data_IF_337251349963
#
_entry.id   IF_337251349963
#
_cell.length_a   1.000
_cell.length_b   1.000
_cell.length_c   1.000
_cell.angle_alpha   90.00
_cell.angle_beta   90.00
_cell.angle_gamma   90.00
#
_symmetry.space_group_name_H-M   'P 1'
#
loop_
_entity.id
_entity.type
_entity.pdbx_description
1 polymer ?
#
# COMPACT_ATOMS: atom_id res chain seq x y z
N UNK A 1 35.54 -7.61 -12.09
CA UNK A 1 34.47 -7.59 -11.72
C UNK A 1 33.95 -7.26 -10.92
N UNK A 2 34.41 -6.72 -9.50
CA UNK A 2 33.93 -7.00 -8.25
C UNK A 2 33.43 -4.83 -8.11
N UNK A 3 33.61 -4.40 -8.36
CA UNK A 3 33.87 -2.76 -8.74
C UNK A 3 32.21 -3.16 -9.62
N UNK A 4 31.70 -3.78 -10.69
CA UNK A 4 30.58 -4.17 -11.47
C UNK A 4 29.47 -4.64 -10.44
N UNK A 5 29.33 -5.26 -9.29
CA UNK A 5 28.76 -5.57 -8.58
C UNK A 5 28.31 -5.09 -7.63
N UNK A 6 29.34 -4.42 -7.42
CA UNK A 6 29.28 -3.02 -6.32
C UNK A 6 28.40 -2.27 -6.68
N UNK A 7 28.42 -1.30 -7.78
CA UNK A 7 27.69 -0.07 -7.93
C UNK A 7 27.03 -0.64 -8.71
N UNK A 8 26.39 -1.70 -9.66
CA UNK A 8 25.44 -2.66 -9.91
C UNK A 8 24.51 -2.88 -8.48
N UNK A 9 24.73 -3.15 -7.68
CA UNK A 9 23.73 -3.29 -6.21
C UNK A 9 23.27 -1.31 -5.90
N UNK A 10 24.37 -0.85 -5.93
CA UNK A 10 24.36 0.69 -5.69
C UNK A 10 23.09 1.88 -6.47
N UNK A 11 23.34 1.85 -8.13
CA UNK A 11 22.87 2.18 -8.88
C UNK A 11 21.27 1.61 -8.94
N UNK A 12 21.23 0.03 -8.66
CA UNK A 12 20.08 -0.47 -9.22
C UNK A 12 18.82 -0.14 -7.57
N UNK A 13 19.71 -0.02 -6.03
CA UNK A 13 19.06 0.60 -5.35
C UNK A 13 18.34 2.34 -5.26
N UNK A 14 19.26 2.57 -5.47
CA UNK A 14 19.01 4.22 -5.24
C UNK A 14 17.68 4.43 -6.83
N UNK A 15 17.66 3.10 -7.74
CA UNK A 15 16.93 3.63 -8.83
C UNK A 15 15.84 3.06 -8.31
N UNK A 16 15.46 1.90 -8.03
CA UNK A 16 14.22 1.68 -7.50
C UNK A 16 13.36 1.90 -6.47
N UNK A 17 14.69 2.33 -5.59
CA UNK A 17 13.77 3.56 -4.25
C UNK A 17 13.17 4.16 -4.86
N UNK A 18 14.06 5.46 -5.83
CA UNK A 18 13.21 6.14 -6.60
C UNK A 18 11.78 6.43 -7.13
N UNK A 19 12.22 5.50 -7.91
CA UNK A 19 10.61 4.87 -8.44
C UNK A 19 9.89 4.86 -7.14
N UNK A 20 10.17 3.78 -5.96
CA UNK A 20 9.49 3.85 -4.86
C UNK A 20 8.91 5.37 -4.75
N UNK A 21 9.47 6.32 -4.00
CA UNK A 21 9.57 7.29 -3.23
C UNK A 21 8.78 8.37 -4.13
N UNK A 22 9.29 8.50 -5.49
CA UNK A 22 8.62 9.64 -6.66
C UNK A 22 7.16 9.32 -7.47
N UNK A 23 6.39 8.22 -7.26
CA UNK A 23 5.59 7.43 -8.09
C UNK A 23 4.38 6.80 -7.40
N UNK A 24 4.77 6.54 -5.90
CA UNK A 24 4.23 5.34 -4.96
C UNK A 24 3.16 6.21 -4.25
N UNK A 25 2.28 5.86 -3.46
CA UNK A 25 1.27 6.11 -3.31
C UNK A 25 1.57 6.53 -1.50
N UNK A 26 0.91 7.59 -1.50
CA UNK A 26 1.43 8.74 -0.17
C UNK A 26 1.26 7.87 1.04
N UNK A 27 0.14 6.47 1.33
CA UNK A 27 -0.19 5.54 2.05
C UNK A 27 1.32 5.23 2.89
N UNK A 28 2.40 4.86 2.47
CA UNK A 28 3.44 4.12 2.48
C UNK A 28 3.93 4.68 3.69
N UNK A 29 4.46 3.52 4.45
CA UNK A 29 5.33 4.16 6.01
C UNK A 29 6.44 4.66 5.85
N UNK A 30 7.13 4.62 4.85
CA UNK A 30 8.09 5.47 4.47
C UNK A 30 8.20 6.73 4.16
N UNK A 31 6.93 7.52 4.34
CA UNK A 31 6.68 8.61 4.45
C UNK A 31 6.52 9.18 5.33
N UNK A 32 6.00 8.45 6.27
CA UNK A 32 5.54 8.46 8.02
C UNK A 32 7.84 8.37 8.00
N UNK A 33 8.25 7.85 8.06
CA UNK A 33 9.40 7.67 8.68
C UNK A 33 10.25 8.84 7.97
N UNK A 34 9.87 9.47 6.73
CA UNK A 34 10.48 10.55 6.14
C UNK A 34 9.79 11.63 7.25
N UNK A 35 8.40 11.85 7.70
CA UNK A 35 8.39 13.01 8.52
C UNK A 35 8.47 12.75 10.04
N UNK A 36 9.20 11.73 10.19
CA UNK A 36 9.91 11.73 11.73
C UNK A 36 10.94 12.29 11.70
N UNK A 37 11.81 12.48 10.56
CA UNK A 37 12.97 12.99 10.45
C UNK A 37 12.77 14.42 10.17
N UNK A 38 11.43 15.00 9.62
CA UNK A 38 11.40 16.30 9.38
C UNK A 38 11.47 16.45 7.63
N UNK A 39 11.76 15.54 6.91
CA UNK A 39 11.52 15.61 5.83
C UNK A 39 10.56 15.97 4.90
N UNK A 40 9.69 16.48 4.46
CA UNK A 40 8.66 16.45 3.96
C UNK A 40 8.93 16.68 2.17
N UNK A 41 8.71 14.92 2.00
CA UNK A 41 9.40 14.57 0.74
C UNK A 41 7.83 14.79 0.00
N UNK A 42 6.94 14.12 0.11
CA UNK A 42 5.19 14.07 -0.20
C UNK A 42 4.87 15.78 -0.73
N UNK A 43 5.71 16.83 -0.15
CA UNK A 43 5.46 18.14 -1.11
C UNK A 43 6.41 18.66 -1.92
N UNK A 44 7.29 18.00 -2.40
CA UNK A 44 8.66 17.87 -2.94
C UNK A 44 8.23 18.32 -4.40
N UNK A 45 8.99 19.29 -5.40
CA UNK A 45 8.48 19.54 -7.13
C UNK A 45 8.77 18.39 -7.36
N UNK A 46 10.27 17.67 -7.05
CA UNK A 46 10.47 16.89 -8.40
C UNK A 46 9.55 15.30 -8.38
N UNK A 47 8.95 15.31 -6.56
CA UNK A 47 7.96 14.07 -6.85
C UNK A 47 6.00 14.50 -7.64
N UNK A 48 5.80 15.72 -7.22
CA UNK A 48 5.07 16.59 -7.95
C UNK A 48 5.04 16.43 -9.52
N UNK A 49 6.44 16.99 -9.70
CA UNK A 49 6.50 16.31 -11.43
C UNK A 49 6.43 15.43 -12.12
N UNK A 50 7.21 14.09 -11.02
CA UNK A 50 7.08 12.74 -10.87
C UNK A 50 5.34 12.03 -11.69
N UNK A 51 4.86 12.65 -10.69
CA UNK A 51 3.15 12.09 -10.62
C UNK A 51 2.77 12.50 -11.87
N UNK A 52 2.68 13.98 -12.40
CA UNK A 52 2.57 13.88 -14.00
C UNK A 52 2.39 12.97 -14.74
N UNK A 53 3.49 11.88 -14.70
CA UNK A 53 3.43 11.49 -15.95
C UNK A 53 2.99 9.97 -15.38
N UNK A 54 2.50 9.91 -13.98
CA UNK A 54 2.19 8.73 -13.43
C UNK A 54 0.88 7.67 -14.50
N UNK A 55 0.08 8.49 -15.36
CA UNK A 55 -0.63 7.78 -15.60
C UNK A 55 -0.33 7.07 -17.39
N UNK A 56 1.19 7.42 -17.99
CA UNK A 56 1.50 7.07 -18.68
C UNK A 56 2.46 5.51 -18.57
N UNK A 57 2.55 5.54 -17.35
CA UNK A 57 3.83 4.46 -16.67
C UNK A 57 2.47 3.19 -16.62
N UNK A 58 3.28 2.17 -17.21
CA UNK A 58 2.91 0.40 -17.08
C UNK A 58 2.71 0.09 -15.27
N UNK A 59 1.58 -0.26 -15.42
CA UNK A 59 1.66 -0.93 -13.35
C UNK A 59 3.03 -1.51 -13.67
N UNK A 60 3.61 -2.65 -13.49
CA UNK A 60 3.99 -3.07 -13.66
C UNK A 60 6.01 -2.48 -13.25
N UNK A 61 5.52 -1.20 -14.10
CA UNK A 61 6.86 0.12 -13.77
C UNK A 61 6.68 0.45 -12.42
N UNK A 62 5.77 0.22 -12.10
CA UNK A 62 5.32 1.26 -10.34
C UNK A 62 5.38 0.22 -9.56
N UNK A 63 4.48 -1.16 -9.71
CA UNK A 63 4.42 -2.11 -8.60
C UNK A 63 5.55 -3.19 -8.57
N UNK A 64 6.30 -3.71 -9.41
CA UNK A 64 7.13 -4.77 -9.45
C UNK A 64 8.50 -4.12 -9.68
N UNK A 65 8.68 -3.57 -10.62
CA UNK A 65 10.33 -3.04 -11.15
C UNK A 65 11.18 -2.57 -9.83
N UNK A 66 10.72 -2.08 -8.63
CA UNK A 66 11.64 -1.36 -7.81
C UNK A 66 12.14 -2.82 -6.92
N UNK A 67 10.78 -3.50 -6.93
CA UNK A 67 11.23 -4.71 -6.26
C UNK A 67 11.99 -6.00 -6.57
N UNK A 68 11.89 -5.80 -7.70
CA UNK A 68 13.00 -6.68 -9.10
C UNK A 68 14.37 -5.69 -8.58
N UNK A 69 14.37 -4.54 -8.80
CA UNK A 69 15.09 -4.17 -8.63
C UNK A 69 16.30 -3.70 -7.30
N UNK A 70 15.48 -4.08 -5.94
CA UNK A 70 16.11 -4.30 -4.60
C UNK A 70 16.52 -5.78 -4.42
N UNK A 71 15.83 -7.03 -5.22
CA UNK A 71 16.51 -7.88 -5.59
C UNK A 71 17.80 -8.23 -6.03
N UNK A 72 17.54 -7.52 -7.28
CA UNK A 72 19.18 -7.38 -8.34
C UNK A 72 20.25 -6.74 -7.29
N UNK A 73 19.92 -5.80 -6.40
CA UNK A 73 20.80 -5.10 -5.57
C UNK A 73 21.35 -5.79 -4.57
N UNK A 74 20.51 -6.35 -4.15
CA UNK A 74 20.58 -8.01 -2.91
C UNK A 74 21.72 -8.73 -3.28
N UNK A 75 21.22 -9.15 -4.16
CA UNK A 75 22.13 -10.27 -5.31
C UNK A 75 23.38 -9.75 -5.34
N UNK A 76 23.23 -8.92 -6.00
CA UNK A 76 24.91 -7.95 -6.13
C UNK A 76 25.66 -7.72 -5.28
N UNK A 77 25.01 -7.49 -4.07
CA UNK A 77 26.33 -6.96 -3.10
C UNK A 77 26.33 -8.27 -1.71
N UNK A 78 25.53 -9.23 -2.38
CA UNK A 78 25.91 -10.93 -1.65
C UNK A 78 26.67 -11.53 -2.58
N UNK A 79 27.30 -11.64 -3.68
CA UNK A 79 27.74 -11.77 -4.74
C UNK A 79 29.45 -10.95 -4.63
N UNK A 80 29.40 -9.95 -4.29
CA UNK A 80 30.00 -8.94 -3.68
C UNK A 80 30.93 -9.58 -2.54
N UNK A 81 30.06 -9.47 -1.17
CA UNK A 81 30.61 -9.84 -0.35
C UNK A 81 31.09 -11.25 -0.13
N UNK A 82 30.71 -12.48 -0.35
CA UNK A 82 31.39 -13.74 -0.75
C UNK A 82 32.12 -13.96 -1.61
N UNK A 83 32.24 -12.82 -2.40
CA UNK A 83 33.58 -12.85 -3.25
C UNK A 83 33.73 -14.20 -4.87
N UNK A 84 32.14 -13.62 -5.36
CA UNK A 84 31.94 -14.76 -6.14
C UNK A 84 31.60 -16.09 -5.55
N UNK A 85 32.10 -16.47 -4.62
CA UNK A 85 32.10 -18.10 -3.92
C UNK A 85 30.97 -18.62 -3.93
N UNK A 86 30.23 -19.70 -4.48
CA UNK A 86 29.06 -20.32 -4.42
C UNK A 86 28.98 -21.64 -3.65
N UNK A 87 28.83 -21.53 -2.41
CA UNK A 87 29.02 -23.04 -1.77
C UNK A 87 27.52 -22.50 -1.01
N UNK A 88 27.44 -24.09 0.17
CA UNK A 88 25.74 -24.00 0.41
C UNK A 88 26.16 -22.62 1.16
N UNK A 89 27.28 -22.28 2.08
CA UNK A 89 26.85 -21.13 3.36
C UNK A 89 26.41 -20.10 2.39
N UNK A 90 27.46 -19.43 1.29
CA UNK A 90 27.15 -17.87 0.73
C UNK A 90 25.91 -18.66 -0.20
N UNK A 91 25.40 -19.36 -0.62
CA UNK A 91 24.10 -19.59 -1.52
C UNK A 91 22.89 -19.32 -0.14
N UNK A 92 23.52 -19.37 0.78
CA UNK A 92 21.98 -19.19 1.61
C UNK A 92 21.82 -17.96 2.04
N UNK A 93 23.04 -17.40 2.18
CA UNK A 93 22.50 -15.82 2.14
C UNK A 93 22.31 -14.75 0.65
N UNK A 94 22.55 -15.69 -0.31
CA UNK A 94 22.40 -14.87 -1.61
C UNK A 94 20.79 -14.98 -2.04
N UNK A 95 20.83 -16.09 -1.46
CA UNK A 95 19.15 -16.45 -1.82
C UNK A 95 17.62 -16.00 -0.85
N UNK A 96 18.34 -15.94 0.36
CA UNK A 96 16.91 -15.57 1.70
C UNK A 96 15.95 -14.51 1.55
N UNK A 97 16.43 -13.87 0.63
CA UNK A 97 15.48 -12.81 0.64
C UNK A 97 14.99 -12.72 -0.89
N UNK A 98 14.94 -12.80 -2.30
CA UNK A 98 14.89 -13.75 -3.20
C UNK A 98 13.42 -14.55 -2.98
N UNK A 99 13.86 -15.28 -2.06
CA UNK A 99 13.22 -16.58 -1.82
C UNK A 99 12.11 -16.20 -0.84
N UNK A 100 12.26 -15.40 0.14
CA UNK A 100 10.98 -14.58 1.17
C UNK A 100 10.78 -14.08 0.17
N UNK A 101 10.60 -13.15 -0.66
CA UNK A 101 9.38 -12.32 -1.57
C UNK A 101 8.78 -13.47 -2.53
N UNK A 102 9.30 -14.43 -3.10
CA UNK A 102 8.43 -14.99 -4.47
C UNK A 102 7.96 -16.29 -3.09
N UNK A 103 8.18 -16.92 -1.92
CA UNK A 103 6.96 -17.53 -1.42
C UNK A 103 5.93 -16.56 -0.61
N UNK A 104 5.99 -14.96 -0.45
CA UNK A 104 5.34 -14.37 0.09
C UNK A 104 4.62 -14.28 -1.03
N UNK A 105 4.58 -14.06 -2.31
CA UNK A 105 3.99 -13.95 -3.57
C UNK A 105 2.95 -15.57 -3.36
N UNK A 106 3.52 -16.84 -3.25
CA UNK A 106 2.56 -17.57 -3.04
C UNK A 106 1.82 -18.01 -1.68
N UNK A 107 1.94 -17.23 -0.74
CA UNK A 107 1.49 -17.10 0.29
C UNK A 107 0.33 -16.16 0.07
N UNK A 108 0.25 -14.85 -0.61
CA UNK A 108 -0.65 -14.53 -0.92
C UNK A 108 -1.53 -15.00 -1.68
N UNK A 109 -1.10 -15.83 -2.96
CA UNK A 109 -1.86 -16.46 -3.86
C UNK A 109 -2.87 -17.82 -2.69
N UNK A 110 -2.92 -17.95 -1.97
CA UNK A 110 -3.48 -18.63 -0.91
C UNK A 110 -4.48 -18.11 0.46
N UNK A 111 -4.30 -16.89 -0.01
CA UNK A 111 -4.58 -15.93 1.08
C UNK A 111 -3.73 -15.96 2.68
N UNK A 112 -2.55 -17.13 2.37
CA UNK A 112 -2.29 -16.97 4.09
C UNK A 112 -1.37 -15.92 4.69
N UNK A 113 -1.06 -14.88 3.34
CA UNK A 113 -0.13 -13.60 3.68
C UNK A 113 -0.91 -12.27 3.22
N UNK A 114 -1.53 -11.09 3.68
CA UNK A 114 -1.72 -10.12 3.29
C UNK A 114 -1.37 -9.31 2.19
N UNK A 115 -1.91 -9.23 1.01
CA UNK A 115 -1.44 -9.13 0.11
C UNK A 115 -1.95 -8.88 -1.85
N UNK A 116 -1.50 -8.74 -2.37
CA UNK A 116 -2.14 -8.75 -3.71
C UNK A 116 -1.50 -9.78 -4.79
N UNK A 117 -1.42 -11.31 -5.39
CA UNK A 117 -0.51 -12.12 -5.98
C UNK A 117 -0.38 -11.53 -7.09
N UNK A 118 0.45 -10.90 -7.59
CA UNK A 118 1.09 -10.30 -9.20
C UNK A 118 2.32 -11.68 -9.70
N UNK A 119 1.65 -12.02 -11.02
CA UNK A 119 2.52 -12.78 -11.87
C UNK A 119 3.97 -12.05 -12.00
N UNK A 120 3.41 -10.53 -12.19
CA UNK A 120 5.11 -9.46 -12.71
C UNK A 120 5.77 -9.52 -11.47
N UNK A 121 5.44 -9.35 -10.20
CA UNK A 121 6.31 -9.49 -9.40
C UNK A 121 7.18 -11.02 -9.23
N UNK A 122 6.85 -12.01 -9.22
CA UNK A 122 7.45 -13.28 -9.63
C UNK A 122 8.58 -13.49 -10.37
N UNK A 123 7.87 -12.59 -12.25
CA UNK A 123 9.04 -12.37 -12.73
C UNK A 123 10.21 -11.40 -12.39
N UNK A 124 9.49 -10.48 -12.12
CA UNK A 124 10.72 -8.98 -11.70
C UNK A 124 11.90 -9.79 -10.01
N UNK A 125 10.98 -11.08 -9.66
CA UNK A 125 11.79 -11.44 -8.45
C UNK A 125 13.24 -12.42 -8.99
N UNK A 126 12.04 -12.94 -10.21
CA UNK A 126 12.79 -14.51 -10.86
C UNK A 126 14.40 -13.67 -11.06
N UNK A 127 13.87 -13.01 -12.11
CA UNK A 127 14.99 -11.98 -13.03
C UNK A 127 16.16 -11.26 -12.43
N UNK A 128 15.37 -10.49 -11.38
CA UNK A 128 16.29 -9.70 -10.29
C UNK A 128 17.67 -10.65 -9.66
N UNK A 129 16.58 -11.96 -9.34
CA UNK A 129 17.70 -12.98 -8.28
C UNK A 129 19.00 -13.82 -10.01
N UNK A 130 18.53 -14.13 -10.88
CA UNK A 130 19.13 -15.08 -11.93
C UNK A 130 19.86 -13.62 -13.07
N UNK A 131 19.64 -12.77 -13.36
CA UNK A 131 20.48 -11.75 -14.11
C UNK A 131 21.92 -11.54 -13.68
N UNK A 132 22.26 -11.56 -11.89
CA UNK A 132 23.68 -11.03 -11.61
C UNK A 132 24.64 -12.44 -11.80
N UNK A 133 23.85 -13.89 -12.10
CA UNK A 133 24.56 -14.90 -11.68
C UNK A 133 25.02 -15.06 -13.44
N UNK A 134 24.56 -14.26 -14.34
CA UNK A 134 24.43 -14.37 -15.89
C UNK A 134 25.62 -13.57 -15.87
N UNK A 135 25.72 -12.21 -15.42
CA UNK A 135 26.96 -11.47 -15.84
C UNK A 135 28.41 -12.53 -14.75
N UNK A 136 28.16 -13.09 -13.96
CA UNK A 136 29.19 -13.68 -13.29
C UNK A 136 29.68 -14.64 -14.66
N UNK A 137 29.04 -15.45 -15.04
CA UNK A 137 29.42 -16.29 -16.28
C UNK A 137 30.73 -15.86 -17.74
N UNK A 138 29.89 -14.65 -17.55
CA UNK A 138 30.23 -13.59 -18.95
C UNK A 138 31.72 -13.38 -18.83
N UNK A 139 32.72 -13.18 -17.49
CA UNK A 139 33.26 -12.68 -17.27
C UNK A 139 35.10 -13.21 -16.84
N UNK A 140 36.29 -13.42 -17.14
CA UNK A 140 37.30 -13.58 -16.77
C UNK A 140 37.78 -13.11 -15.18
N UNK A 141 38.24 -14.16 -14.47
CA UNK A 141 38.78 -13.87 -12.73
C UNK A 141 39.64 -12.80 -12.49
N UNK A 142 39.51 -11.58 -12.18
CA UNK A 142 40.35 -11.09 -11.78
C UNK A 142 40.36 -11.23 -9.99
N UNK A 143 42.20 -11.67 -10.03
CA UNK A 143 42.61 -11.74 -8.83
C UNK A 143 42.60 -10.65 -7.97
N UNK A 144 42.06 -11.05 -6.39
CA UNK A 144 42.80 -10.63 -5.14
C UNK A 144 42.16 -9.18 -4.64
N UNK A 145 41.71 -8.85 -3.66
CA UNK A 145 41.32 -8.15 -2.85
C UNK A 145 41.52 -8.91 -1.50
N UNK A 146 41.42 -8.51 -0.27
CA UNK A 146 41.65 -9.11 1.22
C UNK A 146 40.81 -9.65 1.23
N UNK A 147 41.04 -10.92 1.96
CA UNK A 147 40.02 -11.77 2.20
C UNK A 147 39.17 -11.30 3.58
N UNK A 148 37.84 -10.70 3.26
CA UNK A 148 37.56 -10.61 4.61
C UNK A 148 37.37 -12.72 5.90
N UNK A 149 37.44 -12.59 6.82
CA UNK A 149 37.02 -13.68 7.73
C UNK A 149 35.91 -13.90 7.21
N UNK A 150 35.26 -15.36 7.39
CA UNK A 150 34.21 -16.64 7.27
C UNK A 150 33.22 -15.17 8.07
N UNK A 151 33.63 -14.85 9.38
CA UNK A 151 32.95 -14.16 10.20
C UNK A 151 32.46 -12.84 9.73
N UNK A 152 33.25 -11.80 9.67
CA UNK A 152 33.01 -11.08 9.18
C UNK A 152 32.19 -10.71 7.98
N UNK A 153 32.57 -11.71 6.57
CA UNK A 153 31.44 -12.26 5.72
C UNK A 153 30.11 -12.51 6.21
N UNK A 154 29.73 -13.24 7.13
CA UNK A 154 28.89 -13.75 8.22
C UNK A 154 27.78 -11.92 8.70
N UNK A 155 28.85 -11.30 9.41
CA UNK A 155 28.35 -10.21 10.07
C UNK A 155 27.96 -9.20 8.62
N UNK A 156 28.52 -8.96 7.25
CA UNK A 156 27.99 -7.81 6.47
C UNK A 156 27.36 -8.46 6.13
N UNK A 157 26.62 -9.83 5.97
CA UNK A 157 25.70 -10.38 4.89
C UNK A 157 24.14 -10.27 5.92
N UNK A 158 24.57 -10.58 7.52
CA UNK A 158 23.16 -9.79 8.52
C UNK A 158 22.90 -8.65 8.62
N UNK A 159 24.28 -7.48 8.40
CA UNK A 159 23.78 -6.23 8.66
C UNK A 159 23.06 -5.95 6.49
N UNK A 160 23.45 -6.16 5.56
CA UNK A 160 22.71 -6.26 4.74
C UNK A 160 21.01 -6.92 4.57
N UNK A 161 20.69 -7.97 5.18
CA UNK A 161 19.60 -8.80 5.29
C UNK A 161 19.07 -7.69 6.50
N UNK A 162 19.41 -7.09 7.54
CA UNK A 162 18.26 -6.25 7.93
C UNK A 162 18.07 -4.84 7.17
N UNK A 163 19.09 -4.30 6.67
CA UNK A 163 18.96 -3.04 5.44
C UNK A 163 18.25 -3.19 4.74
N UNK A 164 18.13 -4.36 3.63
CA UNK A 164 16.98 -4.68 3.06
C UNK A 164 15.39 -5.15 3.40
N UNK A 165 15.46 -5.90 4.53
CA UNK A 165 14.13 -6.24 4.80
C UNK A 165 13.83 -4.88 5.80
N UNK A 166 14.37 -4.30 6.02
CA UNK A 166 13.83 -2.80 6.65
C UNK A 166 13.03 -2.07 5.49
N UNK A 167 14.16 -2.04 4.15
CA UNK A 167 13.69 -1.14 2.80
C UNK A 167 12.09 -1.65 2.66
N UNK A 168 12.02 -3.50 2.37
CA UNK A 168 10.84 -3.98 2.28
C UNK A 168 9.47 -4.08 3.29
N UNK A 169 9.98 -3.25 4.73
CA UNK A 169 8.98 -2.84 5.50
C UNK A 169 8.48 -1.84 5.74
N UNK A 170 9.27 -0.83 5.13
CA UNK A 170 9.16 0.52 5.05
C UNK A 170 7.96 0.58 3.18
N UNK A 171 7.96 -0.71 2.49
CA UNK A 171 7.39 -0.66 1.22
C UNK A 171 5.76 -1.32 1.88
N UNK A 172 5.66 -1.38 3.23
CA UNK A 172 4.34 -1.70 3.54
C UNK A 172 3.11 -0.53 3.34
N UNK A 173 1.40 -0.67 3.20
CA UNK A 173 1.34 0.61 3.49
C UNK A 173 0.74 0.52 5.22
N UNK A 174 0.69 1.55 5.57
CA UNK A 174 0.63 1.48 7.07
C UNK A 174 -1.02 1.82 7.40
N UNK A 175 -1.28 0.72 7.82
CA UNK A 175 -2.47 -0.22 8.17
C UNK A 175 -2.92 0.44 10.19
N UNK A 176 -2.15 1.20 10.67
CA UNK A 176 -2.06 2.02 11.61
C UNK A 176 -1.98 3.57 11.85
N UNK A 177 -3.08 4.12 11.84
CA UNK A 177 -3.14 5.13 12.91
C UNK A 177 -4.30 5.55 13.14
N UNK A 178 -4.92 4.81 13.66
CA UNK A 178 -6.43 4.95 14.71
C UNK A 178 -6.21 3.93 15.99
N UNK A 179 -5.40 3.76 16.52
CA UNK A 179 -5.63 3.36 18.38
C UNK A 179 -6.12 4.65 18.27
N UNK A 180 -7.32 4.22 19.30
CA UNK A 180 -8.04 5.26 20.27
C UNK A 180 -7.27 5.48 21.54
N UNK A 181 -6.83 6.47 22.21
CA UNK A 181 -6.57 6.90 22.97
C UNK A 181 -7.70 7.61 23.55
N UNK A 182 -8.67 6.47 23.85
CA UNK A 182 -9.65 7.09 24.87
C UNK A 182 -9.24 7.49 26.07
N UNK A 183 -9.09 8.70 26.33
CA UNK A 183 -8.79 9.19 27.75
C UNK A 183 -10.19 9.41 28.28
N UNK A 184 -10.43 8.64 29.41
CA UNK A 184 -11.46 8.48 30.53
C UNK A 184 -10.88 9.27 31.14
N UNK A 185 -11.96 10.41 31.22
CA UNK A 185 -11.92 11.87 31.80
C UNK A 185 -13.31 11.74 32.47
N UNK A 186 -13.35 10.60 33.24
CA UNK A 186 -14.44 10.77 34.77
C UNK A 186 -14.66 11.99 35.36
N UNK A 187 -15.89 12.41 34.54
CA UNK A 187 -16.54 13.57 35.70
C UNK A 187 -17.91 13.28 35.76
N UNK A 188 -18.23 12.71 37.31
CA UNK A 188 -19.47 12.68 37.56
C UNK A 188 -20.43 13.81 37.99
N UNK A 189 -21.24 14.62 37.50
CA UNK A 189 -22.38 15.44 37.88
C UNK A 189 -23.55 15.09 37.35
N UNK A 190 -24.19 14.35 38.65
CA UNK A 190 -26.34 14.06 38.33
C UNK A 190 -26.33 15.82 38.54
N UNK A 191 -27.65 15.82 37.36
CA UNK A 191 -28.73 16.41 38.23
C UNK A 191 -29.32 16.67 36.80
N UNK A 192 -30.75 16.48 37.39
CA UNK A 192 -31.96 16.59 36.38
C UNK A 192 -32.80 17.60 36.27
N UNK A 193 -32.89 17.73 35.21
CA UNK A 193 -34.23 18.46 34.40
C UNK A 193 -35.20 18.59 33.43
N UNK A 194 -36.13 17.82 33.48
CA UNK A 194 -36.66 17.67 32.28
C UNK A 194 -37.05 19.07 31.33
N UNK A 195 -36.68 18.43 30.17
CA UNK A 195 -37.22 19.57 28.86
C UNK A 195 -37.19 18.52 27.73
N UNK A 196 -39.01 18.96 27.15
CA UNK A 196 -39.32 18.24 26.03
C UNK A 196 -38.33 17.88 24.49
N UNK A 197 -38.36 16.33 24.82
CA UNK A 197 -37.42 15.62 24.03
C UNK A 197 -38.25 16.00 22.70
N UNK A 198 -37.48 16.57 21.67
CA UNK A 198 -38.02 16.42 20.39
C UNK A 198 -37.12 15.01 19.89
N UNK A 199 -37.67 14.31 19.92
CA UNK A 199 -37.35 12.91 19.37
C UNK A 199 -36.49 13.05 17.90
N UNK A 200 -35.31 13.50 17.98
CA UNK A 200 -34.70 13.51 16.94
C UNK A 200 -34.35 12.48 16.34
N UNK A 201 -35.16 12.73 14.94
CA UNK A 201 -35.48 11.56 14.31
C UNK A 201 -34.83 11.31 12.69
N UNK A 202 -33.80 10.56 12.16
CA UNK A 202 -33.59 10.34 11.02
C UNK A 202 -34.30 10.11 9.75
N UNK A 203 -33.62 11.37 9.03
CA UNK A 203 -34.79 11.81 7.59
C UNK A 203 -33.68 11.09 6.43
N UNK A 204 -34.08 10.51 5.49
CA UNK A 204 -33.41 10.33 4.45
C UNK A 204 -33.14 11.49 3.46
N UNK A 205 -31.94 11.94 3.34
CA UNK A 205 -32.08 12.88 2.56
C UNK A 205 -31.64 12.89 1.58
N UNK A 206 -30.51 11.81 0.67
CA UNK A 206 -30.82 10.94 -0.64
C UNK A 206 -30.81 9.63 -0.42
N UNK A 207 -31.12 8.59 -1.63
CA UNK A 207 -31.27 7.69 -1.88
C UNK A 207 -30.66 6.96 -3.26
N UNK A 208 -29.98 6.31 -3.49
CA UNK A 208 -29.10 5.97 -5.04
C UNK A 208 -28.80 3.81 -5.16
N UNK A 209 -29.34 3.75 -6.17
CA UNK A 209 -29.75 2.19 -6.33
C UNK A 209 -28.98 1.93 -7.65
N UNK A 210 -27.94 1.00 -7.83
CA UNK A 210 -27.75 0.45 -8.96
C UNK A 210 -26.77 -1.00 -8.98
N UNK A 211 -26.46 -0.84 -10.25
CA UNK A 211 -25.64 -2.21 -10.24
C UNK A 211 -24.09 -1.59 -10.77
N UNK A 212 -22.61 -2.30 -10.47
CA UNK A 212 -21.91 -1.85 -10.51
C UNK A 212 -21.51 -0.23 -10.01
N UNK A 213 -19.84 -0.06 -10.59
CA UNK A 213 -19.89 1.26 -10.84
C UNK A 213 -20.40 2.83 -10.92
N UNK A 214 -20.74 3.31 -10.13
CA UNK A 214 -22.13 4.12 -10.72
C UNK A 214 -21.67 5.74 -9.74
N UNK A 215 -21.95 6.82 -10.32
CA UNK A 215 -21.98 8.25 -10.15
C UNK A 215 -23.49 9.09 -9.89
N UNK A 216 -23.48 9.46 -8.44
CA UNK A 216 -24.59 9.99 -8.34
C UNK A 216 -25.00 11.46 -8.37
N UNK A 217 -26.14 12.37 -8.93
CA UNK A 217 -26.10 13.28 -8.75
C UNK A 217 -25.56 14.16 -7.48
N UNK A 218 -25.00 15.35 -7.45
CA UNK A 218 -25.16 16.07 -6.14
C UNK A 218 -26.72 16.13 -5.41
N UNK A 219 -26.12 16.28 -3.63
CA UNK A 219 -27.07 15.69 -2.38
C UNK A 219 -26.64 17.03 -1.77
N UNK A 220 -27.06 17.35 -0.46
CA UNK A 220 -26.57 18.45 0.28
C UNK A 220 -26.66 17.96 1.95
N UNK A 221 -26.00 18.28 2.48
CA UNK A 221 -26.27 18.06 4.31
C UNK A 221 -25.89 19.03 4.59
N UNK A 222 -26.86 19.46 6.17
CA UNK A 222 -27.30 20.13 6.59
C UNK A 222 -26.38 20.83 7.90
N UNK A 223 -24.79 19.81 7.83
CA UNK A 223 -24.14 19.43 9.26
C UNK A 223 -24.80 18.97 10.29
N UNK A 224 -25.73 18.48 10.61
CA UNK A 224 -26.66 17.35 11.51
C UNK A 224 -25.36 15.97 11.16
N UNK A 225 -25.92 15.10 12.30
CA UNK A 225 -25.24 13.94 12.30
C UNK A 225 -25.79 13.40 11.42
N UNK A 226 -25.09 12.61 9.91
CA UNK A 226 -25.34 12.03 9.01
C UNK A 226 -25.06 10.38 9.17
N UNK A 227 -25.54 9.34 8.37
CA UNK A 227 -25.51 8.61 8.28
C UNK A 227 -25.37 7.35 6.72
N UNK A 228 -24.77 6.52 6.15
CA UNK A 228 -25.10 5.67 5.33
C UNK A 228 -25.61 4.54 5.54
N UNK A 229 -26.99 4.24 5.38
CA UNK A 229 -27.76 2.82 5.29
C UNK A 229 -27.53 2.10 3.71
N UNK A 230 -27.03 0.92 3.90
CA UNK A 230 -26.76 0.51 2.31
C UNK A 230 -27.13 -1.24 2.75
N UNK A 231 -27.63 -1.38 1.28
CA UNK A 231 -27.84 -2.85 0.67
C UNK A 231 -26.63 -2.88 0.07
N UNK A 232 -26.09 -4.40 -0.31
CA UNK A 232 -24.94 -4.98 -0.89
C UNK A 232 -25.12 -6.31 -1.46
N UNK A 233 -25.41 -7.01 -2.48
CA UNK A 233 -24.84 -8.38 -3.21
C UNK A 233 -24.31 -8.25 -4.50
N UNK A 234 -23.29 -8.93 -4.54
CA UNK A 234 -22.39 -9.28 -5.40
C UNK A 234 -23.16 -9.89 -6.65
N UNK A 235 -22.38 -9.89 -7.66
CA UNK A 235 -22.67 -11.03 -9.06
C UNK A 235 -21.87 -12.13 -8.77
N UNK A 236 -22.54 -13.64 -8.44
CA UNK A 236 -21.67 -14.91 -7.99
C UNK A 236 -21.29 -15.34 -9.46
N UNK A 237 -20.24 -14.56 -10.19
CA UNK A 237 -19.27 -14.82 -10.92
C UNK A 237 -18.00 -14.61 -10.63
N UNK A 238 -17.95 -13.08 -9.91
CA UNK A 238 -16.75 -12.76 -8.97
C UNK A 238 -16.35 -13.09 -7.93
N UNK A 239 -15.32 -14.28 -7.29
CA UNK A 239 -14.77 -14.99 -6.51
C UNK A 239 -15.00 -14.35 -5.49
N UNK A 240 -14.78 -13.06 -4.89
CA UNK A 240 -14.95 -12.30 -4.06
C UNK A 240 -16.15 -11.24 -4.35
N UNK A 241 -16.86 -10.48 -3.57
CA UNK A 241 -17.82 -9.00 -3.78
C UNK A 241 -16.43 -7.97 -3.20
N UNK A 242 -17.58 -6.93 -4.13
CA UNK A 242 -16.30 -5.55 -4.07
C UNK A 242 -17.80 -4.47 -3.47
N UNK A 243 -17.47 -4.23 -2.64
CA UNK A 243 -18.68 -2.67 -2.34
C UNK A 243 -18.03 -1.90 -1.51
N UNK A 244 -17.45 -0.32 -2.28
CA UNK A 244 -17.15 0.79 -1.56
C UNK A 244 -17.96 1.93 -2.14
N UNK A 245 -18.28 2.70 -0.97
CA UNK A 245 -18.98 3.89 -1.27
C UNK A 245 -18.50 5.15 -0.57
N UNK A 246 -18.15 6.04 -1.87
CA UNK A 246 -17.36 7.31 -1.33
C UNK A 246 -18.38 8.33 -1.37
N UNK A 247 -17.93 8.97 -0.22
CA UNK A 247 -18.89 10.94 0.05
C UNK A 247 -18.36 11.86 -0.71
N UNK A 248 -18.33 12.18 -1.85
CA UNK A 248 -17.06 13.30 -2.06
C UNK A 248 -17.44 14.62 -2.36
N UNK A 249 -16.64 15.84 -2.46
CA UNK A 249 -17.11 16.88 -2.08
C UNK A 249 -17.53 17.73 -3.81
N UNK A 250 -18.62 17.70 -4.05
CA UNK A 250 -19.05 18.70 -5.16
C UNK A 250 -17.90 19.37 -5.98
N UNK A 251 -17.69 19.08 -7.40
CA UNK A 251 -16.44 19.54 -7.92
C UNK A 251 -14.98 18.84 -7.88
N UNK A 252 -15.06 17.64 -6.70
CA UNK A 252 -13.83 16.73 -6.81
C UNK A 252 -14.10 15.56 -7.68
N UNK A 253 -13.00 14.82 -8.10
CA UNK A 253 -13.50 13.89 -8.54
C UNK A 253 -11.95 13.03 -7.82
N UNK A 254 -13.17 11.96 -7.06
CA UNK A 254 -11.99 10.96 -6.07
C UNK A 254 -11.07 10.01 -6.90
N UNK A 255 -11.46 9.57 -8.23
CA UNK A 255 -10.01 8.90 -8.99
C UNK A 255 -8.75 9.53 -9.26
N UNK A 256 -9.37 10.98 -9.21
CA UNK A 256 -7.89 12.00 -8.80
C UNK A 256 -6.88 12.66 -8.23
N UNK A 257 -8.41 12.90 -7.11
CA UNK A 257 -7.76 13.05 -5.69
C UNK A 257 -7.48 12.44 -4.49
N UNK A 258 -8.13 10.69 -5.07
CA UNK A 258 -7.89 9.75 -4.11
C UNK A 258 -9.06 9.95 -2.86
N UNK A 259 -8.85 8.78 -1.83
CA UNK A 259 -9.43 9.00 -0.22
C UNK A 259 -10.14 7.80 -0.27
N UNK A 260 -10.42 7.82 1.10
CA UNK A 260 -10.97 6.53 2.12
C UNK A 260 -12.62 6.13 1.56
N UNK A 261 -13.16 5.15 1.34
CA UNK A 261 -14.44 4.79 1.52
C UNK A 261 -15.45 4.73 2.59
N UNK A 262 -16.84 5.55 2.60
CA UNK A 262 -17.13 5.93 3.87
C UNK A 262 -18.00 3.83 4.23
N UNK A 263 -17.68 3.53 3.39
CA UNK A 263 -18.29 2.09 3.52
C UNK A 263 -17.03 1.33 2.65
N UNK A 264 -16.80 0.24 3.31
CA UNK A 264 -15.92 -0.92 2.22
C UNK A 264 -16.07 -2.36 3.09
N UNK A 265 -16.82 -3.00 1.95
CA UNK A 265 -16.87 -4.50 2.26
C UNK A 265 -16.30 -5.60 1.19
N UNK A 266 -16.13 -6.57 1.56
CA UNK A 266 -16.11 -7.85 0.25
C UNK A 266 -16.90 -8.61 0.58
N UNK A 267 -17.78 -8.68 1.43
CA UNK A 267 -18.81 -9.70 1.67
C UNK A 267 -19.58 -10.08 0.42
N UNK A 268 -19.78 -10.99 0.40
CA UNK A 268 -21.23 -11.68 -0.59
C UNK A 268 -22.61 -11.02 -0.97
N UNK A 269 -23.01 -10.67 0.19
CA UNK A 269 -24.26 -9.68 0.80
C UNK A 269 -24.11 -9.30 1.84
N UNK A 270 -24.12 -7.48 1.85
CA UNK A 270 -24.28 -7.20 3.60
C UNK A 270 -25.26 -5.83 3.12
N UNK A 271 -26.22 -6.01 4.45
CA UNK A 271 -26.72 -4.98 4.68
C UNK A 271 -26.32 -4.26 6.50
N UNK A 272 -26.26 -3.23 6.33
CA UNK A 272 -25.65 -2.26 7.10
C UNK A 272 -25.66 -0.84 7.52
N UNK A 273 -25.40 0.03 8.22
CA UNK A 273 -24.89 1.11 8.29
C UNK A 273 -23.72 1.91 8.69
N UNK A 274 -23.57 2.89 8.12
CA UNK A 274 -22.09 3.87 8.51
C UNK A 274 -22.36 5.08 9.03
N UNK A 275 -21.55 5.72 10.19
CA UNK A 275 -21.65 7.14 9.97
C UNK A 275 -21.17 7.82 8.78
N UNK A 276 -21.35 9.20 8.26
CA UNK A 276 -20.69 10.12 7.98
C UNK A 276 -19.75 11.03 8.41
N UNK A 277 -18.66 11.22 8.50
CA UNK A 277 -18.03 12.53 9.00
C UNK A 277 -17.66 13.67 7.74
N UNK A 278 -18.84 13.89 7.59
CA UNK A 278 -18.75 15.20 6.60
C UNK A 278 -19.72 16.26 7.00
N UNK A 279 -19.17 17.64 7.15
CA UNK A 279 -19.14 18.96 7.57
C UNK A 279 -21.01 19.52 6.19
N UNK A 280 -21.47 20.61 6.60
CA UNK A 280 -22.77 21.08 5.76
C UNK A 280 -21.66 21.47 4.40
N UNK A 281 -22.35 21.12 3.71
CA UNK A 281 -22.46 21.13 2.19
C UNK A 281 -22.67 20.48 1.45
N UNK A 282 -22.06 20.32 -0.06
CA UNK A 282 -22.54 19.25 -1.34
C UNK A 282 -21.98 18.22 -1.80
N UNK A 283 -22.84 17.12 -1.86
CA UNK A 283 -21.64 16.36 -1.92
C UNK A 283 -22.38 15.49 -3.06
N UNK A 284 -21.62 14.46 -2.99
CA UNK A 284 -21.96 13.19 -4.76
C UNK A 284 -21.57 11.79 -4.02
N UNK A 285 -22.66 10.67 -4.45
CA UNK A 285 -22.18 9.32 -4.30
C UNK A 285 -20.88 8.97 -5.39
N UNK A 286 -19.55 8.55 -5.29
CA UNK A 286 -19.04 7.61 -5.92
C UNK A 286 -18.44 6.15 -5.32
N UNK A 287 -19.54 4.69 -6.31
CA UNK A 287 -19.76 3.66 -5.61
C UNK A 287 -19.39 2.99 -6.54
N UNK A 288 -18.06 1.95 -6.02
CA UNK A 288 -17.30 0.95 -6.69
C UNK A 288 -17.71 -0.20 -6.28
N UNK A 289 -18.21 -1.31 -7.26
CA UNK A 289 -19.09 -2.32 -6.95
C UNK A 289 -19.21 -3.27 -7.73
N UNK A 290 -18.90 -4.91 -7.12
CA UNK A 290 -19.45 -5.96 -7.86
C UNK A 290 -20.70 -6.73 -7.99
N UNK A 291 -21.53 -5.44 -7.82
CA UNK A 291 -22.83 -6.39 -8.10
C UNK A 291 -23.67 -5.06 -7.69
N UNK A 292 -25.04 -5.67 -7.35
CA UNK A 292 -26.47 -4.89 -7.22
C UNK A 292 -26.10 -4.01 -5.58
N UNK A 293 -26.41 -2.80 -5.42
CA UNK A 293 -26.38 -2.40 -4.64
C UNK A 293 -27.86 -0.97 -4.22
N UNK A 294 -28.08 -0.45 -3.17
CA UNK A 294 -28.83 0.29 -2.67
C UNK A 294 -27.73 1.11 -1.47
N UNK A 295 -27.97 2.62 -1.15
CA UNK A 295 -27.58 3.16 -0.61
C UNK A 295 -28.44 4.49 -0.35
N UNK A 296 -28.53 5.10 0.88
CA UNK A 296 -29.05 5.81 1.05
C UNK A 296 -28.67 6.44 3.24
N UNK A 297 -28.49 7.92 2.49
CA UNK A 297 -28.15 9.00 3.32
C UNK A 297 -28.74 9.46 4.24
N UNK A 298 -28.64 9.55 5.30
CA UNK A 298 -29.70 9.81 6.58
C UNK A 298 -29.30 10.82 7.35
N UNK A 299 -29.92 11.89 7.71
CA UNK A 299 -29.63 13.07 8.87
C UNK A 299 -30.49 12.59 9.76
N UNK A 300 -29.83 13.72 11.15
CA UNK A 300 -30.79 13.49 12.24
C UNK A 300 -30.83 14.70 12.57
N UNK A 301 -32.54 14.91 12.23
CA UNK A 301 -33.31 16.21 12.29
C UNK A 301 -33.77 16.14 14.05
#
# INVERSE_FOLDING_TARGET
>A
MKNRFFWGSIISLIFGTAIYLLLRTSSLKVFGWLEIVNINFLNSDIRKFSIDYLEILPNWFLYSLPDGLWIFSYVCLMMYIWNFKINAHSFFWISIIPFIAIFSEFGQAIYLISGTFDFCDILFYILGFNIPFLLLFNNKHDKLLKIMSKNLKTIASIGAFAFFAFIAFGSSDDKEKTSNKEQITTENATESTNTISNEKKWTTVYSFSGNGLKKSPTFELTGNEARIKYSYKADGNVGMGMFAVYVVDEGEDIMKTGGFPEVMTQAENEESESTIQKSEGKYYLNINASGSWTVSIEELQ
#
